data_IF_638983343945
#
_entry.id   IF_638983343945
#
_cell.length_a   1.000
_cell.length_b   1.000
_cell.length_c   1.000
_cell.angle_alpha   90.00
_cell.angle_beta   90.00
_cell.angle_gamma   90.00
#
_symmetry.space_group_name_H-M   'P 1'
#
loop_
_entity.id
_entity.type
_entity.pdbx_description
1 polymer ?
#
# COMPACT_ATOMS: atom_id res chain seq x y z
N UNK A 1 61.45 2.05 26.22
CA UNK A 1 61.31 2.11 24.53
C UNK A 1 60.52 0.86 24.41
N UNK A 2 59.24 0.53 24.64
CA UNK A 2 58.40 -0.66 23.82
C UNK A 2 56.98 -0.25 23.11
N UNK A 3 57.48 -0.71 21.88
CA UNK A 3 56.57 -0.39 20.82
C UNK A 3 55.43 -1.22 20.89
N UNK A 4 53.80 -0.38 20.98
CA UNK A 4 52.56 -1.15 21.17
C UNK A 4 52.48 -1.58 19.89
N UNK A 5 52.32 -2.71 19.57
CA UNK A 5 51.61 -3.28 18.01
C UNK A 5 49.70 -3.41 18.26
N UNK A 6 49.39 -2.48 17.59
CA UNK A 6 47.92 -2.59 17.82
C UNK A 6 47.61 -3.63 16.70
N UNK A 7 46.94 -4.69 16.57
CA UNK A 7 46.28 -5.49 15.79
C UNK A 7 44.83 -4.71 15.29
N UNK A 8 44.89 -3.78 14.74
CA UNK A 8 43.61 -3.48 14.16
C UNK A 8 42.78 -4.28 13.51
N UNK A 9 42.09 -4.97 13.80
CA UNK A 9 41.44 -5.96 13.53
C UNK A 9 40.26 -5.20 12.31
N UNK A 10 40.22 -5.24 11.07
CA UNK A 10 39.17 -4.71 10.17
C UNK A 10 38.15 -5.74 10.27
N UNK A 11 37.11 -5.13 11.26
CA UNK A 11 35.95 -5.74 10.50
C UNK A 11 35.16 -5.28 9.46
N UNK A 12 35.06 -6.39 8.30
CA UNK A 12 34.42 -5.67 7.53
C UNK A 12 33.13 -6.22 7.10
N UNK A 13 31.79 -5.15 8.09
CA UNK A 13 30.77 -5.47 8.45
C UNK A 13 30.22 -5.23 6.92
N UNK A 14 29.81 -6.97 6.30
CA UNK A 14 28.84 -7.02 5.46
C UNK A 14 27.31 -6.21 5.46
N UNK A 15 26.82 -5.10 5.67
CA UNK A 15 25.92 -4.35 5.48
C UNK A 15 24.62 -5.24 4.54
N UNK A 16 24.23 -6.12 5.02
CA UNK A 16 22.99 -6.86 4.38
C UNK A 16 21.80 -5.98 4.28
N UNK A 17 21.24 -5.55 3.06
CA UNK A 17 20.08 -4.91 2.93
C UNK A 17 19.22 -5.24 3.41
N UNK A 18 18.67 -4.71 4.68
CA UNK A 18 17.33 -5.08 5.43
C UNK A 18 16.14 -5.11 4.21
N UNK A 19 15.43 -6.09 4.26
CA UNK A 19 14.21 -6.37 3.55
C UNK A 19 13.39 -5.31 4.20
N UNK A 20 12.95 -4.53 3.90
CA UNK A 20 12.37 -3.28 4.90
C UNK A 20 10.38 -3.94 4.32
N UNK A 21 9.61 -4.10 5.63
CA UNK A 21 8.12 -4.22 5.26
C UNK A 21 7.95 -3.10 5.24
N UNK A 22 7.71 -3.05 3.88
CA UNK A 22 6.66 -1.57 3.82
C UNK A 22 5.49 -2.18 3.31
N UNK A 23 4.42 -1.06 4.02
CA UNK A 23 3.21 -1.14 3.78
C UNK A 23 2.19 -0.28 3.40
N UNK A 24 1.40 -0.27 2.59
CA UNK A 24 0.37 1.00 1.90
C UNK A 24 -0.90 0.54 2.16
N UNK A 25 -2.13 0.85 2.11
CA UNK A 25 -3.16 1.27 2.22
C UNK A 25 -4.06 1.84 1.11
N UNK A 26 -5.33 1.31 1.08
CA UNK A 26 -6.52 2.35 0.14
C UNK A 26 -7.84 2.37 1.52
N UNK A 27 -8.10 3.26 1.52
CA UNK A 27 -9.62 3.46 2.26
C UNK A 27 -10.24 4.40 0.87
N UNK A 28 -11.65 3.56 1.62
CA UNK A 28 -12.78 4.46 0.54
C UNK A 28 -13.73 4.68 1.02
N UNK A 29 -14.64 5.37 0.44
CA UNK A 29 -16.02 5.88 1.45
C UNK A 29 -17.08 5.51 -0.01
N UNK A 30 -17.67 4.43 0.16
CA UNK A 30 -18.41 4.31 -0.91
C UNK A 30 -20.03 5.03 -1.02
N UNK A 31 -20.37 6.08 -0.40
CA UNK A 31 -21.64 6.88 -0.61
C UNK A 31 -20.86 8.29 -1.25
N UNK A 32 -19.69 9.11 -0.65
CA UNK A 32 -19.43 10.00 -1.40
C UNK A 32 -18.28 10.02 -2.49
N UNK A 33 -17.57 8.78 -2.49
CA UNK A 33 -16.70 7.82 -3.34
C UNK A 33 -15.28 8.61 -2.99
N UNK A 34 -14.73 9.33 -1.75
CA UNK A 34 -13.83 9.79 -1.44
C UNK A 34 -12.54 8.68 -1.07
N UNK A 35 -11.43 8.87 -1.46
CA UNK A 35 -10.61 7.38 -1.56
C UNK A 35 -9.10 8.33 -0.57
N UNK A 36 -8.99 7.92 0.60
CA UNK A 36 -7.89 7.82 1.04
C UNK A 36 -6.44 6.73 0.67
N UNK A 37 -4.80 7.12 0.93
CA UNK A 37 -4.52 5.58 0.60
C UNK A 37 -2.80 6.61 1.54
N UNK A 38 -2.12 5.42 1.52
CA UNK A 38 -0.82 5.25 2.29
C UNK A 38 -0.21 4.66 1.67
N UNK A 39 1.35 4.45 1.70
CA UNK A 39 2.95 3.83 1.08
C UNK A 39 4.00 4.22 2.03
N UNK A 40 4.80 3.70 1.71
CA UNK A 40 6.36 3.97 2.41
C UNK A 40 6.25 3.35 4.32
N UNK A 41 5.19 2.71 4.68
CA UNK A 41 4.94 2.63 6.54
C UNK A 41 5.61 1.09 6.37
N UNK A 42 6.88 1.25 7.25
CA UNK A 42 6.93 0.19 8.49
C UNK A 42 5.44 -0.72 9.20
N UNK A 43 4.57 -0.28 9.32
CA UNK A 43 3.15 -1.16 9.98
C UNK A 43 1.97 -1.00 9.11
N UNK A 44 1.25 -1.74 9.40
CA UNK A 44 0.39 -2.09 8.50
C UNK A 44 -1.06 -1.41 8.92
N UNK A 45 -0.75 -1.37 10.57
CA UNK A 45 -1.72 -0.47 11.49
C UNK A 45 -1.38 1.65 10.49
N UNK A 46 -0.22 1.46 10.68
CA UNK A 46 -0.42 2.75 10.58
C UNK A 46 0.08 3.17 8.78
N UNK A 47 -0.07 2.47 7.94
CA UNK A 47 -0.62 2.27 6.86
C UNK A 47 -2.07 2.67 7.33
N UNK A 48 -2.64 1.50 7.46
CA UNK A 48 -4.26 1.84 7.72
C UNK A 48 -4.60 3.14 8.05
N UNK A 49 -4.45 3.52 9.45
CA UNK A 49 -4.41 5.02 10.25
C UNK A 49 -4.55 6.05 9.13
N UNK A 50 -3.26 5.81 8.47
CA UNK A 50 -3.27 6.71 7.69
C UNK A 50 -3.86 7.35 6.23
N UNK A 51 -4.08 6.20 5.59
CA UNK A 51 -5.37 6.14 4.50
C UNK A 51 -6.74 6.06 4.99
N UNK A 52 -7.08 6.05 6.04
CA UNK A 52 -8.56 6.37 6.66
C UNK A 52 -8.16 7.73 6.83
N UNK A 53 -7.70 8.54 7.97
CA UNK A 53 -7.31 9.90 8.24
C UNK A 53 -7.61 10.54 6.93
N UNK A 54 -6.38 9.93 5.67
CA UNK A 54 -6.49 10.92 4.19
C UNK A 54 -8.10 10.88 3.69
N UNK A 55 -8.67 9.68 3.74
CA UNK A 55 -9.98 9.69 3.41
C UNK A 55 -11.23 10.64 4.06
N UNK A 56 -11.04 10.50 5.52
CA UNK A 56 -12.13 10.75 6.44
C UNK A 56 -11.98 12.22 6.54
N UNK A 57 -11.19 12.98 5.38
CA UNK A 57 -11.36 14.61 5.28
C UNK A 57 -12.35 14.84 4.39
N UNK A 58 -12.74 13.82 3.90
CA UNK A 58 -13.84 14.41 2.46
C UNK A 58 -15.19 13.44 2.77
N UNK A 59 -15.00 12.42 3.98
CA UNK A 59 -16.37 11.56 3.65
C UNK A 59 -16.41 11.05 5.58
N UNK A 60 -17.49 10.34 5.91
CA UNK A 60 -17.83 9.84 7.32
C UNK A 60 -17.80 7.97 7.10
N UNK A 61 -18.06 7.88 6.03
CA UNK A 61 -18.38 6.58 6.27
C UNK A 61 -16.96 5.78 5.39
N UNK A 62 -15.84 6.56 5.57
CA UNK A 62 -14.50 5.42 5.00
C UNK A 62 -14.43 4.21 5.92
N UNK A 63 -13.76 3.14 4.91
CA UNK A 63 -12.89 2.03 5.07
C UNK A 63 -11.88 1.84 4.51
N UNK A 64 -11.20 1.12 5.49
CA UNK A 64 -10.57 0.29 4.39
C UNK A 64 -10.45 -0.61 3.73
N UNK A 65 -10.62 -0.27 2.38
CA UNK A 65 -10.95 -1.02 1.22
C UNK A 65 -9.80 -2.26 1.15
N UNK A 66 -8.79 -1.75 1.51
CA UNK A 66 -7.46 -3.05 0.67
C UNK A 66 -6.38 -2.72 1.53
N UNK A 67 -5.07 -3.38 2.11
CA UNK A 67 -3.97 -3.47 2.58
C UNK A 67 -2.79 -4.30 1.93
N UNK A 68 -1.34 -4.03 1.66
CA UNK A 68 -1.28 -4.85 0.84
C UNK A 68 0.73 -4.23 1.27
N UNK A 69 1.61 -4.93 1.26
CA UNK A 69 2.78 -5.31 1.92
C UNK A 69 3.74 -5.51 0.49
N UNK A 70 4.84 -5.28 0.39
CA UNK A 70 5.82 -5.06 -0.41
C UNK A 70 5.11 -5.42 -1.97
N UNK A 71 4.00 -4.48 -2.23
CA UNK A 71 3.01 -4.66 -3.66
C UNK A 71 2.49 -3.82 -3.57
N UNK A 72 1.88 -3.55 -4.93
CA UNK A 72 0.86 -2.37 -5.24
C UNK A 72 -0.41 -2.78 -5.10
N UNK A 73 -1.48 -2.01 -4.36
CA UNK A 73 -2.69 -2.50 -4.63
C UNK A 73 -3.83 -1.01 -5.37
N UNK A 74 -4.96 -1.67 -5.61
CA UNK A 74 -5.84 -0.61 -6.73
C UNK A 74 -7.04 -1.19 -6.19
N UNK A 75 -8.32 -0.04 -6.21
CA UNK A 75 -9.14 0.02 -6.04
C UNK A 75 -9.59 0.49 -7.82
N UNK A 76 -11.22 -0.26 -8.02
CA UNK A 76 -11.45 0.11 -8.79
C UNK A 76 -13.30 0.55 -8.33
N UNK A 77 -13.74 1.11 -9.08
CA UNK A 77 -15.19 1.18 -9.35
C UNK A 77 -16.14 1.40 -10.40
N UNK A 78 -17.36 0.72 -10.45
CA UNK A 78 -18.33 0.78 -11.06
C UNK A 78 -19.22 2.07 -11.44
N UNK A 79 -20.31 1.75 -12.34
CA UNK A 79 -21.34 2.93 -12.47
C UNK A 79 -22.23 3.20 -11.70
N UNK A 80 -22.52 1.98 -11.40
CA UNK A 80 -23.65 2.16 -10.02
C UNK A 80 -23.13 1.91 -8.66
N UNK A 81 -21.95 2.39 -8.40
CA UNK A 81 -21.25 2.42 -6.81
C UNK A 81 -20.69 0.89 -6.55
N UNK A 82 -20.48 0.03 -7.48
CA UNK A 82 -20.23 -1.12 -6.75
C UNK A 82 -18.54 -1.37 -6.75
N UNK A 83 -17.60 -1.92 -6.18
CA UNK A 83 -16.13 -1.15 -6.09
C UNK A 83 -15.72 -2.57 -6.17
N UNK A 84 -14.35 -2.79 -6.05
CA UNK A 84 -13.76 -4.12 -5.69
C UNK A 84 -12.31 -3.53 -5.68
N UNK A 85 -11.43 -4.56 -5.19
CA UNK A 85 -9.69 -4.23 -5.26
C UNK A 85 -8.81 -5.18 -5.46
N UNK A 86 -7.32 -4.95 -5.73
CA UNK A 86 -6.67 -6.14 -5.84
C UNK A 86 -5.15 -5.67 -6.10
N UNK A 87 -4.11 -6.34 -5.46
CA UNK A 87 -3.21 -6.32 -5.10
C UNK A 87 -1.86 -7.80 -5.21
N UNK A 88 -1.25 -7.07 -6.30
CA UNK A 88 -0.11 -7.92 -6.65
C UNK A 88 1.43 -7.07 -6.87
N UNK A 89 2.30 -8.09 -6.67
CA UNK A 89 3.78 -7.42 -6.55
C UNK A 89 3.99 -6.16 -7.67
N UNK A 90 3.07 -6.40 -8.86
CA UNK A 90 3.19 -5.44 -10.07
C UNK A 90 1.88 -4.05 -10.26
N UNK A 91 2.12 -3.21 -10.54
CA UNK A 91 0.85 -2.19 -10.66
C UNK A 91 0.00 -2.72 -11.75
N UNK A 92 0.15 -3.18 -13.06
CA UNK A 92 -0.59 -3.44 -13.59
C UNK A 92 -1.88 -4.65 -13.17
N UNK A 93 -0.82 -6.02 -12.34
CA UNK A 93 -1.60 -6.89 -12.02
C UNK A 93 -2.78 -6.32 -11.54
N UNK A 94 -1.94 -5.27 -10.31
CA UNK A 94 -3.09 -4.86 -8.89
C UNK A 94 -4.31 -4.68 -9.30
N UNK A 95 -4.30 -3.60 -10.56
CA UNK A 95 -5.05 -2.94 -11.44
C UNK A 95 -5.70 -3.72 -12.09
N UNK A 96 -5.70 -5.02 -12.87
CA UNK A 96 -6.33 -6.08 -13.47
C UNK A 96 -7.17 -6.84 -12.24
N UNK A 97 -7.03 -6.87 -11.28
CA UNK A 97 -7.42 -8.38 -10.45
C UNK A 97 -8.10 -6.67 -9.24
N UNK A 98 -8.16 -5.55 -9.46
CA UNK A 98 -9.31 -4.74 -9.31
C UNK A 98 -10.23 -4.71 -10.20
N UNK A 99 -9.90 -4.59 -11.22
CA UNK A 99 -11.18 -4.71 -12.11
C UNK A 99 -12.08 -5.95 -12.44
N UNK A 100 -10.97 -7.18 -12.21
CA UNK A 100 -12.13 -8.31 -12.08
C UNK A 100 -12.54 -8.18 -10.96
N UNK A 101 -12.17 -7.69 -9.91
CA UNK A 101 -13.03 -8.03 -8.12
C UNK A 101 -14.28 -7.12 -8.45
N UNK A 102 -14.11 -6.30 -9.23
CA UNK A 102 -15.27 -5.02 -9.33
C UNK A 102 -16.22 -5.66 -10.02
N UNK A 103 -15.78 -5.93 -10.81
CA UNK A 103 -16.93 -6.55 -12.49
C UNK A 103 -17.96 -7.61 -11.82
N UNK A 104 -17.60 -8.23 -10.42
CA UNK A 104 -18.65 -9.44 -10.14
C UNK A 104 -19.34 -8.68 -9.02
N UNK A 105 -19.68 -7.22 -9.11
CA UNK A 105 -20.52 -6.45 -8.28
C UNK A 105 -20.70 -5.37 -9.09
N UNK A 106 -20.27 -4.86 -10.15
CA UNK A 106 -21.08 -3.43 -11.36
C UNK A 106 -20.49 -3.64 -12.42
N UNK A 107 -21.59 -3.34 -13.20
CA UNK A 107 -20.76 -2.88 -14.91
C UNK A 107 -19.79 -1.01 -15.23
N UNK A 108 -19.33 -1.82 -16.05
CA UNK A 108 -18.23 0.02 -16.33
C UNK A 108 -17.07 0.05 -15.23
N UNK A 109 -16.32 -0.70 -14.79
CA UNK A 109 -15.30 -0.26 -13.48
C UNK A 109 -14.52 0.09 -14.40
N UNK A 110 -13.82 1.25 -13.49
CA UNK A 110 -12.67 2.04 -13.45
C UNK A 110 -11.74 1.99 -12.50
N UNK A 111 -10.09 1.92 -12.83
CA UNK A 111 -9.59 1.95 -11.80
C UNK A 111 -9.54 3.20 -11.32
N UNK A 112 -9.85 3.36 -9.68
CA UNK A 112 -9.80 4.85 -9.41
C UNK A 112 -8.28 5.17 -8.41
N UNK A 113 -7.62 4.20 -7.66
CA UNK A 113 -6.78 4.57 -7.34
C UNK A 113 -5.83 3.52 -7.54
N UNK A 114 -4.40 3.72 -7.44
CA UNK A 114 -3.42 2.45 -7.49
C UNK A 114 -2.37 3.16 -6.37
N UNK A 115 -1.48 2.22 -5.54
CA UNK A 115 -0.41 2.64 -4.80
C UNK A 115 0.60 1.43 -4.60
N UNK A 116 1.69 1.76 -5.22
CA UNK A 116 2.90 0.67 -4.31
C UNK A 116 3.25 1.11 -3.14
N UNK A 117 3.22 -0.03 -2.48
CA UNK A 117 4.25 0.75 -1.02
C UNK A 117 5.48 0.90 -0.95
N UNK A 118 6.13 0.89 -1.86
CA UNK A 118 7.58 1.31 -2.63
C UNK A 118 7.63 1.92 -3.29
#
# INVERSE_FOLDING_TARGET
MIRLLTLVALCLVTAFPAIANEYGAIAYSPETRAIGYSHNYNSKSDAQDRAMSNCEQYAYDCRVAITFQNACGALAVGRRGGWGTGWSAGRAEAQTRALNSCSRYDGGCTVRRWVCSK
#
